data_IF_688820465085
#
_entry.id   IF_688820465085
#
_cell.length_a   1.000
_cell.length_b   1.000
_cell.length_c   1.000
_cell.angle_alpha   90.00
_cell.angle_beta   90.00
_cell.angle_gamma   90.00
#
_symmetry.space_group_name_H-M   'P 1'
#
loop_
_entity.id
_entity.type
_entity.pdbx_description
1 polymer ?
#
# COMPACT_ATOMS: atom_id res chain seq x y z
N UNK A 1 -14.78 -2.63 -15.35
CA UNK A 1 -13.17 -3.30 -15.20
C UNK A 1 -12.45 -2.47 -16.66
N UNK A 2 -11.86 -1.55 -16.61
CA UNK A 2 -11.43 -0.69 -17.60
C UNK A 2 -9.99 -0.18 -17.52
N UNK A 3 -9.08 0.72 -18.69
CA UNK A 3 -8.44 1.28 -17.95
C UNK A 3 -8.28 2.30 -16.55
N UNK A 4 -6.91 2.46 -16.35
CA UNK A 4 -7.00 3.35 -14.82
C UNK A 4 -5.73 4.12 -15.40
N UNK A 5 -5.51 5.44 -14.70
CA UNK A 5 -4.34 6.18 -14.21
C UNK A 5 -3.70 6.26 -12.99
N UNK A 6 -2.45 5.39 -12.85
CA UNK A 6 -1.41 5.48 -11.80
C UNK A 6 -0.49 6.70 -11.76
N UNK A 7 -1.15 7.84 -10.96
CA UNK A 7 -0.01 9.15 -11.00
C UNK A 7 0.93 8.71 -10.16
N UNK A 8 2.27 9.22 -10.40
CA UNK A 8 3.35 8.98 -10.20
C UNK A 8 3.78 10.94 -9.67
N UNK A 9 3.83 11.39 -8.49
CA UNK A 9 4.53 13.16 -8.18
C UNK A 9 5.35 12.60 -7.37
N UNK A 10 6.37 13.42 -8.30
CA UNK A 10 7.76 14.01 -7.81
C UNK A 10 7.68 14.93 -6.97
N UNK A 11 7.43 15.30 -5.70
CA UNK A 11 7.39 16.44 -5.07
C UNK A 11 8.10 16.94 -4.40
N UNK A 12 8.84 18.32 -4.29
CA UNK A 12 9.57 19.31 -4.18
C UNK A 12 9.67 19.35 -2.72
N UNK A 13 8.86 18.62 -2.02
CA UNK A 13 9.45 18.31 -0.37
C UNK A 13 8.25 17.19 -0.25
N UNK A 14 8.60 16.51 0.91
CA UNK A 14 7.66 15.65 1.91
C UNK A 14 6.45 16.17 1.77
N UNK A 15 5.63 15.51 1.28
CA UNK A 15 4.14 15.74 1.57
C UNK A 15 3.46 15.32 2.93
N UNK A 16 2.80 15.77 3.31
CA UNK A 16 2.80 16.01 4.97
C UNK A 16 1.19 15.97 5.32
N UNK A 17 0.11 15.18 4.49
CA UNK A 17 -1.12 15.48 4.43
C UNK A 17 -2.33 14.85 4.60
N UNK A 18 -3.37 14.70 4.86
CA UNK A 18 -4.00 13.26 5.18
C UNK A 18 -4.65 12.67 3.68
N UNK A 19 -5.00 11.67 3.05
CA UNK A 19 -4.81 11.10 1.50
C UNK A 19 -5.50 11.75 0.96
N UNK A 20 -7.16 12.22 1.10
CA UNK A 20 -7.71 12.47 0.50
C UNK A 20 -6.92 13.80 -0.31
N UNK A 21 -6.51 14.84 0.71
CA UNK A 21 -5.67 15.72 0.13
C UNK A 21 -4.66 15.69 -0.47
N UNK A 22 -3.89 14.51 -0.09
CA UNK A 22 -3.03 13.91 -0.87
C UNK A 22 -3.22 13.74 -2.37
N UNK A 23 -4.57 12.85 -2.38
CA UNK A 23 -4.47 12.34 -4.18
C UNK A 23 -5.37 13.85 -4.96
N UNK A 24 -5.80 14.95 -3.73
CA UNK A 24 -6.09 16.37 -4.85
C UNK A 24 -5.42 17.12 -4.95
N UNK A 25 -4.25 17.01 -4.00
CA UNK A 25 -2.71 17.73 -4.34
C UNK A 25 -1.80 17.25 -5.45
N UNK A 26 -1.87 15.55 -5.66
CA UNK A 26 -1.35 14.51 -6.74
C UNK A 26 -2.03 15.39 -8.24
N UNK A 27 -3.45 15.66 -8.32
CA UNK A 27 -4.24 15.41 -9.04
C UNK A 27 -3.87 17.05 -9.83
N UNK A 28 -4.37 17.67 -8.95
CA UNK A 28 -4.29 19.20 -9.53
C UNK A 28 -2.41 19.42 -9.96
N UNK A 29 -1.38 18.83 -9.39
CA UNK A 29 0.03 18.65 -9.74
C UNK A 29 -0.20 18.00 -11.36
N UNK A 30 -1.07 16.73 -11.61
CA UNK A 30 -1.12 16.37 -13.05
C UNK A 30 -1.68 17.47 -14.28
N UNK A 31 -2.66 17.88 -13.73
CA UNK A 31 -3.52 19.16 -14.33
C UNK A 31 -2.68 20.00 -14.82
N UNK A 32 -1.79 20.81 -13.66
CA UNK A 32 -0.96 21.70 -13.90
C UNK A 32 -0.05 22.23 -15.36
N UNK A 33 0.22 23.20 -15.66
CA UNK A 33 1.64 23.24 -16.74
C UNK A 33 2.85 21.97 -16.35
N UNK A 34 2.96 21.59 -17.30
CA UNK A 34 4.36 20.98 -17.74
C UNK A 34 5.31 21.16 -17.16
N UNK A 35 6.32 20.66 -16.17
CA UNK A 35 7.36 21.04 -15.62
C UNK A 35 8.23 19.93 -16.26
N UNK A 36 9.65 20.26 -17.19
CA UNK A 36 10.29 18.91 -16.91
C UNK A 36 11.14 18.75 -16.23
N UNK A 37 11.06 17.34 -15.57
CA UNK A 37 12.13 16.96 -15.10
C UNK A 37 12.82 15.25 -15.66
N UNK A 38 14.12 15.53 -15.99
CA UNK A 38 15.12 14.31 -16.77
C UNK A 38 14.62 13.33 -15.83
N UNK A 39 14.75 13.18 -14.47
CA UNK A 39 14.40 11.49 -13.56
C UNK A 39 13.33 11.21 -13.84
N UNK A 40 12.09 11.74 -14.14
CA UNK A 40 10.39 11.35 -14.38
C UNK A 40 10.63 10.72 -16.30
N UNK A 41 11.55 11.76 -16.87
CA UNK A 41 11.69 10.96 -18.55
C UNK A 41 12.39 9.51 -18.27
N UNK A 42 13.60 9.50 -17.30
CA UNK A 42 14.13 8.58 -17.13
C UNK A 42 12.86 7.02 -16.06
N UNK A 43 11.98 7.58 -15.65
CA UNK A 43 11.56 6.85 -15.15
C UNK A 43 10.19 6.33 -15.88
N UNK A 44 9.52 6.96 -16.63
CA UNK A 44 8.84 6.39 -17.82
C UNK A 44 9.44 5.49 -18.53
N UNK A 45 10.89 5.95 -19.40
CA UNK A 45 11.25 4.67 -19.85
C UNK A 45 11.53 3.67 -19.50
N UNK A 46 11.88 3.50 -18.10
CA UNK A 46 12.08 2.18 -17.31
C UNK A 46 10.57 1.54 -17.23
N UNK A 47 9.32 2.28 -16.85
CA UNK A 47 8.36 1.49 -16.69
C UNK A 47 8.06 1.06 -17.99
N UNK A 48 8.36 1.43 -19.06
CA UNK A 48 7.89 0.88 -20.41
C UNK A 48 9.07 -0.09 -20.76
N UNK A 49 9.78 -0.16 -20.20
CA UNK A 49 10.66 -0.95 -20.48
C UNK A 49 10.67 -2.79 -19.95
N UNK A 50 10.63 -2.14 -18.17
CA UNK A 50 10.08 -3.16 -17.11
C UNK A 50 8.82 -3.71 -17.36
N UNK A 51 7.75 -3.24 -17.84
CA UNK A 51 6.32 -3.36 -18.75
C UNK A 51 6.26 -4.13 -19.73
N UNK A 52 7.07 -4.23 -20.59
CA UNK A 52 7.12 -4.68 -21.92
C UNK A 52 5.78 -5.89 -21.91
N UNK A 53 6.06 -6.73 -21.28
CA UNK A 53 4.78 -7.93 -21.10
C UNK A 53 3.59 -7.52 -21.15
N UNK A 54 3.53 -6.62 -19.85
CA UNK A 54 1.79 -5.94 -19.78
C UNK A 54 1.33 -4.79 -21.39
N UNK A 55 2.61 -4.36 -21.81
CA UNK A 55 1.64 -3.84 -23.22
C UNK A 55 2.12 -4.42 -24.49
N UNK A 56 2.82 -5.59 -24.57
CA UNK A 56 2.28 -6.95 -25.26
C UNK A 56 0.85 -7.33 -25.26
N UNK A 57 0.63 -7.20 -23.97
CA UNK A 57 -0.71 -7.87 -23.77
C UNK A 57 -2.05 -6.59 -23.46
N UNK A 58 -1.40 -5.82 -23.88
CA UNK A 58 -2.34 -4.74 -23.87
C UNK A 58 -3.30 -4.24 -22.60
N UNK A 59 -2.33 -4.31 -21.60
CA UNK A 59 -2.27 -4.02 -20.14
C UNK A 59 -1.62 -2.87 -19.43
N UNK A 60 -0.99 -2.46 -20.24
CA UNK A 60 -0.33 -1.45 -20.47
C UNK A 60 -0.59 -0.20 -21.20
N UNK A 61 -0.65 0.66 -21.55
CA UNK A 61 -0.78 1.45 -22.46
C UNK A 61 -0.12 2.64 -22.92
N UNK A 62 1.00 2.43 -23.80
CA UNK A 62 2.15 3.71 -23.99
C UNK A 62 2.11 4.78 -24.16
N UNK A 63 1.04 4.76 -24.86
CA UNK A 63 0.25 6.18 -25.85
C UNK A 63 -0.04 7.22 -24.80
N UNK A 64 -0.68 6.31 -23.52
CA UNK A 64 -1.07 7.02 -22.67
C UNK A 64 -0.37 7.23 -20.77
N UNK A 65 0.78 6.48 -21.80
CA UNK A 65 1.74 6.86 -20.21
C UNK A 65 2.58 8.05 -20.47
N UNK A 66 2.79 9.19 -20.39
CA UNK A 66 3.65 10.17 -20.18
C UNK A 66 4.01 11.27 -19.40
N UNK A 67 4.46 12.03 -19.32
CA UNK A 67 4.93 13.28 -18.44
C UNK A 67 3.44 14.19 -18.45
N UNK A 68 2.77 14.83 -17.27
CA UNK A 68 2.06 15.91 -17.53
C UNK A 68 1.84 16.67 -16.00
N UNK A 69 1.75 17.65 -16.08
CA UNK A 69 1.81 18.83 -15.28
C UNK A 69 3.05 19.00 -14.41
N UNK A 70 2.95 19.37 -13.15
CA UNK A 70 4.11 19.82 -12.26
C UNK A 70 4.82 19.00 -11.95
N UNK A 71 5.82 17.94 -12.54
CA UNK A 71 6.77 16.83 -12.04
C UNK A 71 5.48 15.24 -11.93
N UNK A 72 4.65 15.16 -12.89
CA UNK A 72 3.97 14.20 -12.55
C UNK A 72 4.06 12.97 -13.74
N UNK A 73 4.47 11.79 -13.47
CA UNK A 73 4.34 10.57 -14.61
C UNK A 73 2.99 10.21 -14.81
N UNK A 74 2.06 9.93 -15.56
CA UNK A 74 0.38 9.09 -15.43
C UNK A 74 1.09 8.24 -16.70
N UNK A 75 0.66 7.03 -15.42
CA UNK A 75 0.84 5.52 -16.02
C UNK A 75 -0.65 5.05 -16.64
N UNK A 76 -0.58 4.80 -17.98
CA UNK A 76 -2.28 4.40 -18.26
C UNK A 76 -2.40 3.07 -17.98
N UNK A 77 -2.98 2.17 -17.55
CA UNK A 77 -2.40 1.01 -16.86
C UNK A 77 -4.02 0.11 -16.91
N UNK A 78 -4.31 -1.04 -17.37
CA UNK A 78 -5.37 -1.79 -16.93
C UNK A 78 -5.54 -2.13 -15.21
N UNK A 79 -6.70 -1.49 -14.93
CA UNK A 79 -7.04 -1.54 -13.41
C UNK A 79 -6.88 -3.28 -12.50
N UNK A 80 -6.88 -4.08 -13.16
CA UNK A 80 -6.28 -5.94 -12.80
C UNK A 80 -4.68 -5.74 -12.35
N UNK A 81 -3.91 -4.95 -13.33
CA UNK A 81 -2.47 -4.98 -13.38
C UNK A 81 -1.92 -3.48 -12.50
N UNK A 82 -2.91 -2.89 -11.68
CA UNK A 82 -2.34 -1.92 -11.02
C UNK A 82 -1.09 -2.30 -9.93
N UNK A 83 -1.41 -3.20 -8.76
CA UNK A 83 -0.72 -4.13 -8.00
C UNK A 83 0.65 -4.23 -8.57
N UNK A 84 0.72 -5.08 -9.49
CA UNK A 84 1.74 -5.83 -10.46
C UNK A 84 2.10 -4.67 -10.73
N UNK A 85 2.08 -3.55 -11.33
CA UNK A 85 3.04 -2.09 -11.61
C UNK A 85 3.52 -1.77 -10.47
N UNK A 86 2.68 -1.09 -9.73
CA UNK A 86 3.05 -0.76 -8.33
C UNK A 86 4.27 -1.69 -7.91
N UNK A 87 4.28 -3.22 -7.63
CA UNK A 87 4.99 -3.39 -7.16
C UNK A 87 6.27 -3.73 -7.78
N UNK A 88 6.32 -3.46 -9.42
CA UNK A 88 7.44 -3.47 -9.86
C UNK A 88 7.77 -2.19 -9.97
N UNK A 89 7.16 -1.03 -9.74
CA UNK A 89 8.17 0.64 -9.32
C UNK A 89 8.32 0.42 -7.64
N UNK A 90 8.76 -0.15 -6.81
CA UNK A 90 8.78 -0.03 -5.32
C UNK A 90 10.01 0.20 -5.34
N UNK A 91 10.86 0.21 -5.30
CA UNK A 91 12.54 0.12 -5.16
C UNK A 91 12.18 1.57 -5.97
N UNK A 92 12.10 1.81 -6.52
CA UNK A 92 12.48 3.25 -7.59
C UNK A 92 11.84 4.25 -6.60
N UNK A 93 10.04 3.74 -6.35
CA UNK A 93 9.22 4.95 -5.91
C UNK A 93 9.95 5.21 -4.75
N UNK A 94 10.65 4.45 -3.23
CA UNK A 94 10.98 4.59 -2.11
C UNK A 94 12.39 5.50 -1.82
N UNK A 95 13.32 5.24 -3.27
CA UNK A 95 14.86 5.82 -3.23
C UNK A 95 14.51 7.25 -4.06
N UNK A 96 13.52 7.30 -4.82
CA UNK A 96 13.07 8.61 -4.88
C UNK A 96 12.42 9.42 -4.40
N UNK A 97 11.25 9.04 -3.19
CA UNK A 97 10.95 9.47 -2.33
C UNK A 97 9.49 10.25 -3.29
N UNK A 98 8.73 9.37 -3.88
CA UNK A 98 7.81 9.44 -5.14
C UNK A 98 6.65 9.32 -4.15
N UNK A 99 5.04 9.88 -4.62
CA UNK A 99 4.12 9.80 -4.01
C UNK A 99 3.53 9.04 -5.36
N UNK A 100 2.94 7.98 -5.51
CA UNK A 100 1.72 7.18 -5.86
C UNK A 100 0.47 7.17 -5.68
N UNK A 101 -0.18 7.74 -6.56
CA UNK A 101 -2.02 7.68 -6.73
C UNK A 101 -2.73 6.76 -7.50
N UNK A 102 -3.56 5.88 -6.99
CA UNK A 102 -4.05 5.37 -8.08
C UNK A 102 -5.86 6.11 -8.36
N UNK A 103 -5.62 6.59 -8.92
CA UNK A 103 -6.95 7.29 -9.07
C UNK A 103 -8.38 6.71 -8.89
N UNK A 104 -8.59 5.77 -9.87
CA UNK A 104 -10.05 5.25 -9.88
C UNK A 104 -10.64 4.70 -8.46
N UNK A 105 -9.11 4.77 -7.88
CA UNK A 105 -9.66 3.41 -6.48
C UNK A 105 -9.10 4.48 -5.34
N UNK A 106 -9.28 5.67 -5.42
CA UNK A 106 -9.01 6.93 -4.28
C UNK A 106 -8.22 6.38 -3.31
N UNK A 107 -6.63 6.33 -3.67
CA UNK A 107 -6.04 4.86 -3.27
C UNK A 107 -4.76 5.46 -3.49
N UNK A 108 -4.01 6.08 -2.04
CA UNK A 108 -2.72 6.39 -2.21
C UNK A 108 -1.90 5.42 -1.76
N UNK A 109 -0.99 5.18 -2.98
CA UNK A 109 -0.35 3.88 -2.71
C UNK A 109 1.10 3.89 -1.99
N UNK A 110 1.81 4.84 -2.52
CA UNK A 110 3.01 5.24 -1.71
C UNK A 110 2.84 6.86 -1.18
N UNK A 111 3.99 7.22 -0.03
CA UNK A 111 3.67 8.65 0.83
C UNK A 111 5.17 9.18 0.55
N UNK A 112 6.44 8.85 -0.33
CA UNK A 112 7.39 9.18 -0.55
C UNK A 112 8.50 9.21 0.76
N UNK A 113 7.89 8.55 1.54
CA UNK A 113 8.51 7.96 3.12
C UNK A 113 8.38 6.55 3.37
N UNK A 114 8.34 5.82 2.38
CA UNK A 114 7.91 4.26 2.03
C UNK A 114 8.97 3.53 2.40
N UNK A 115 8.91 2.03 3.28
CA UNK A 115 10.06 1.48 3.51
C UNK A 115 10.13 0.15 2.61
N UNK A 116 11.64 0.28 1.81
CA UNK A 116 11.36 -0.82 0.49
C UNK A 116 11.81 -2.14 1.16
N UNK A 117 12.49 -2.47 2.35
CA UNK A 117 12.37 -3.53 2.95
C UNK A 117 11.52 -4.43 3.78
N UNK A 118 9.83 -3.72 3.49
CA UNK A 118 8.45 -4.32 4.12
C UNK A 118 7.95 -4.32 3.17
N UNK A 119 6.83 -4.77 3.04
CA UNK A 119 5.39 -4.84 2.45
C UNK A 119 4.14 -5.12 3.04
N UNK A 120 2.93 -4.86 2.41
CA UNK A 120 1.47 -4.38 2.64
C UNK A 120 1.18 -5.61 1.56
N UNK A 121 0.66 -6.58 2.28
CA UNK A 121 -0.11 -7.01 1.79
C UNK A 121 -2.04 -7.21 2.33
N UNK A 122 -2.86 -7.35 1.33
CA UNK A 122 -4.42 -7.17 1.32
C UNK A 122 -5.05 -8.22 0.93
N UNK A 123 -6.23 -8.66 1.13
CA UNK A 123 -7.24 -9.35 -0.24
C UNK A 123 -6.68 -9.16 -1.97
N UNK A 124 -6.64 -8.37 -2.04
CA UNK A 124 -6.72 -6.98 -3.09
C UNK A 124 -5.19 -6.55 -3.42
N UNK A 125 -4.82 -6.24 -3.02
CA UNK A 125 -3.00 -5.74 -2.77
C UNK A 125 -2.36 -6.31 -2.42
N UNK A 126 -1.02 -6.45 -3.11
CA UNK A 126 0.42 -7.23 -2.55
C UNK A 126 1.20 -5.88 -3.21
N UNK A 127 2.03 -5.16 -2.16
CA UNK A 127 3.10 -3.87 -2.49
C UNK A 127 4.23 -3.94 -1.40
N UNK A 128 5.05 -4.30 -2.49
CA UNK A 128 6.76 -4.15 -2.06
C UNK A 128 7.17 -2.99 -1.25
N UNK A 129 6.39 -2.79 -0.44
CA UNK A 129 7.18 -1.56 0.53
C UNK A 129 5.76 -1.26 1.37
N UNK A 130 6.22 -0.47 2.73
CA UNK A 130 5.73 0.19 3.37
C UNK A 130 5.73 1.41 4.16
N UNK A 131 4.63 2.14 4.13
CA UNK A 131 4.70 3.58 4.86
C UNK A 131 3.97 3.47 6.06
N UNK A 132 4.35 3.95 7.75
CA UNK A 132 3.34 3.88 8.78
C UNK A 132 1.73 4.73 8.27
N UNK A 133 2.58 6.12 7.65
CA UNK A 133 1.38 6.98 7.26
C UNK A 133 -0.06 5.92 6.39
N UNK A 134 0.59 4.68 5.53
CA UNK A 134 -0.40 4.06 4.91
C UNK A 134 -1.11 2.88 5.54
N UNK A 135 -0.66 3.02 6.70
CA UNK A 135 -1.25 1.85 8.13
C UNK A 135 -3.02 2.09 8.31
N UNK A 136 -3.20 3.67 8.43
CA UNK A 136 -4.64 4.04 9.01
C UNK A 136 -5.39 3.51 8.00
N UNK A 137 -4.84 4.20 6.39
CA UNK A 137 -5.82 3.39 5.40
C UNK A 137 -6.26 2.19 5.06
N UNK A 138 -5.06 1.42 5.38
CA UNK A 138 -5.40 -0.35 4.84
C UNK A 138 -6.01 -0.58 6.23
N UNK A 139 -6.36 -0.36 7.47
CA UNK A 139 -6.94 -0.57 8.26
C UNK A 139 -8.24 -0.50 8.37
N UNK A 140 -8.43 0.76 7.76
CA UNK A 140 -9.76 1.18 7.34
C UNK A 140 -10.46 0.36 6.47
N UNK A 141 -9.46 -0.04 5.33
CA UNK A 141 -10.15 -0.18 4.36
C UNK A 141 -10.39 -1.62 4.60
N UNK A 142 -9.55 -2.82 4.81
CA UNK A 142 -10.06 -4.14 5.15
C UNK A 142 -10.60 -3.94 6.90
N UNK A 143 -11.05 -2.96 7.68
CA UNK A 143 -12.09 -2.84 8.36
C UNK A 143 -13.64 -2.92 8.09
N UNK A 144 -13.56 -1.60 6.65
CA UNK A 144 -15.00 -1.90 6.21
C UNK A 144 -15.36 -2.63 5.19
N UNK A 145 -14.15 -3.63 4.65
CA UNK A 145 -14.47 -4.58 3.63
C UNK A 145 -14.57 -5.80 4.79
N UNK A 146 -14.44 -6.35 5.76
CA UNK A 146 -15.03 -6.88 6.85
C UNK A 146 -16.29 -6.54 7.28
N UNK A 147 -16.71 -5.57 7.39
CA UNK A 147 -18.25 -5.29 8.06
C UNK A 147 -19.02 -5.46 6.84
N UNK A 148 -18.81 -5.01 5.59
CA UNK A 148 -19.29 -5.10 4.60
C UNK A 148 -19.76 -6.93 4.11
N UNK A 149 -18.52 -7.84 4.13
CA UNK A 149 -19.21 -9.06 3.95
C UNK A 149 -20.09 -9.32 4.87
N UNK A 150 -19.62 -9.34 6.13
CA UNK A 150 -20.69 -9.46 7.63
C UNK A 150 -22.12 -9.77 6.82
N UNK A 151 -22.20 -8.05 6.97
CA UNK A 151 -23.58 -7.29 6.97
C UNK A 151 -24.27 -7.84 5.63
N UNK A 152 -23.90 -8.69 4.64
CA UNK A 152 -24.08 -9.35 3.37
C UNK A 152 -24.03 -10.97 3.43
N UNK A 153 -23.79 -11.76 4.44
CA UNK A 153 -23.84 -12.36 4.55
C UNK A 153 -22.37 -13.86 3.84
N UNK A 154 -21.78 -12.86 3.40
CA UNK A 154 -20.47 -13.31 2.59
C UNK A 154 -19.58 -14.00 3.40
N UNK A 155 -19.14 -15.06 2.87
CA UNK A 155 -17.81 -15.66 3.79
C UNK A 155 -16.72 -15.58 3.22
N UNK A 156 -16.21 -14.32 2.73
CA UNK A 156 -14.87 -13.63 2.15
C UNK A 156 -14.07 -13.23 3.35
N UNK A 157 -13.40 -12.66 2.91
CA UNK A 157 -12.29 -12.47 3.92
C UNK A 157 -11.69 -11.63 3.89
N UNK A 158 -11.08 -10.41 4.33
CA UNK A 158 -10.10 -9.84 4.51
C UNK A 158 -9.04 -9.28 5.18
N UNK A 159 -7.90 -8.43 4.62
CA UNK A 159 -6.64 -8.84 6.05
C UNK A 159 -6.13 -8.29 5.61
N UNK A 160 -4.95 -7.82 6.61
CA UNK A 160 -3.80 -6.66 7.03
C UNK A 160 -2.73 -7.51 7.13
N UNK A 161 -1.73 -7.82 6.45
CA UNK A 161 -0.22 -8.45 6.70
C UNK A 161 0.78 -6.74 6.23
N UNK A 162 1.59 -6.70 7.15
CA UNK A 162 3.17 -5.71 7.29
C UNK A 162 3.74 -7.08 7.69
N UNK A 163 5.15 -6.71 6.48
CA UNK A 163 6.24 -8.12 6.84
C UNK A 163 7.32 -7.36 6.37
N UNK A 164 8.75 -8.30 6.85
CA UNK A 164 9.93 -8.55 6.01
C UNK A 164 9.30 -8.76 4.78
N UNK A 165 10.25 -8.21 3.45
CA UNK A 165 10.53 -8.48 2.49
C UNK A 165 11.34 -9.79 2.08
N UNK A 166 11.99 -9.99 2.96
CA UNK A 166 13.45 -10.95 3.33
C UNK A 166 13.26 -12.21 3.98
N UNK A 167 12.87 -12.11 5.16
CA UNK A 167 12.04 -12.60 6.35
C UNK A 167 10.29 -13.12 6.41
N UNK A 168 10.34 -14.88 5.46
CA UNK A 168 8.81 -14.51 5.67
C UNK A 168 8.35 -15.17 6.51
N UNK A 169 9.39 -14.82 7.75
CA UNK A 169 8.16 -15.37 9.03
C UNK A 169 8.22 -14.29 9.65
N UNK A 170 8.41 -13.17 9.89
CA UNK A 170 8.40 -11.87 10.44
C UNK A 170 7.55 -11.05 10.14
N UNK A 171 6.01 -10.90 10.46
CA UNK A 171 5.02 -9.83 9.98
C UNK A 171 3.98 -9.51 11.53
N UNK A 172 3.47 -8.81 11.26
CA UNK A 172 2.54 -8.28 11.70
C UNK A 172 0.91 -8.49 10.94
N UNK A 173 0.06 -9.28 11.72
CA UNK A 173 -1.43 -9.14 10.28
C UNK A 173 -2.50 -8.79 11.44
N UNK A 174 -3.21 -8.53 10.86
CA UNK A 174 -4.83 -8.31 11.27
C UNK A 174 -5.85 -9.00 10.37
N UNK A 175 -6.88 -9.16 11.22
CA UNK A 175 -8.15 -9.50 10.44
C UNK A 175 -9.31 -9.06 11.35
N UNK A 176 -10.12 -8.16 10.86
CA UNK A 176 -11.71 -7.68 11.78
C UNK A 176 -12.84 -8.22 11.56
N UNK A 177 -12.97 -8.86 13.11
CA UNK A 177 -14.07 -10.22 13.13
C UNK A 177 -15.68 -9.42 13.95
N UNK A 178 -16.39 -8.87 12.69
CA UNK A 178 -17.55 -7.69 13.04
C UNK A 178 -18.23 -8.67 14.03
N UNK A 179 -18.55 -9.72 14.32
CA UNK A 179 -19.00 -10.24 15.55
C UNK A 179 -19.04 -10.08 16.80
N UNK A 180 -17.23 -9.66 16.63
CA UNK A 180 -16.87 -9.91 18.50
C UNK A 180 -16.28 -7.82 18.18
N UNK A 181 -16.48 -6.67 17.06
CA UNK A 181 -16.63 -6.29 17.41
C UNK A 181 -14.76 -5.57 17.95
N UNK A 182 -14.10 -6.58 17.11
CA UNK A 182 -12.30 -6.70 17.44
C UNK A 182 -11.74 -6.90 16.29
N UNK A 183 -10.35 -6.39 16.26
CA UNK A 183 -9.70 -7.30 15.66
C UNK A 183 -8.90 -8.48 15.95
N UNK A 184 -8.33 -9.61 15.21
CA UNK A 184 -7.56 -10.92 15.48
C UNK A 184 -6.44 -10.61 15.31
N UNK A 185 -5.93 -10.29 15.68
CA UNK A 185 -3.94 -9.21 15.76
C UNK A 185 -3.00 -10.66 16.22
N UNK A 186 -2.06 -10.86 14.99
CA UNK A 186 -1.36 -11.90 15.45
C UNK A 186 0.46 -11.42 14.65
N UNK A 187 0.76 -11.87 15.58
CA UNK A 187 2.92 -11.74 15.34
C UNK A 187 3.30 -12.40 15.04
N UNK A 188 4.20 -12.75 14.21
CA UNK A 188 5.33 -13.83 14.01
C UNK A 188 6.94 -13.22 14.19
N UNK A 189 7.58 -13.47 15.13
CA UNK A 189 8.79 -13.22 15.42
C UNK A 189 10.03 -14.02 15.10
N UNK A 190 10.14 -14.40 13.91
CA UNK A 190 11.30 -15.28 13.11
C UNK A 190 11.43 -16.34 13.01
N UNK A 191 10.36 -17.12 13.67
CA UNK A 191 10.39 -18.48 14.05
C UNK A 191 9.35 -19.02 14.42
N UNK A 192 8.94 -20.91 14.09
CA UNK A 192 8.48 -21.93 14.37
C UNK A 192 7.44 -21.48 15.61
N UNK A 193 8.06 -21.37 16.40
CA UNK A 193 7.32 -21.55 17.83
C UNK A 193 7.46 -19.83 18.41
N UNK A 194 7.66 -18.60 17.54
CA UNK A 194 7.23 -16.78 17.85
C UNK A 194 6.01 -16.74 17.34
N UNK A 195 5.39 -17.17 17.39
CA UNK A 195 3.63 -17.08 16.83
C UNK A 195 2.93 -16.64 18.44
N UNK A 196 2.28 -15.05 18.11
CA UNK A 196 1.88 -14.39 18.82
C UNK A 196 -0.16 -13.97 18.82
N UNK A 197 -0.92 -14.08 19.03
CA UNK A 197 -1.86 -13.13 18.81
C UNK A 197 -2.62 -12.49 20.05
N UNK A 198 -3.29 -11.80 19.96
CA UNK A 198 -4.08 -10.90 20.79
C UNK A 198 -5.48 -10.31 20.20
N UNK A 199 -6.40 -10.78 20.80
CA UNK A 199 -8.28 -10.14 20.36
C UNK A 199 -7.78 -8.77 21.02
N UNK A 200 -7.73 -7.23 20.15
CA UNK A 200 -7.83 -6.20 20.23
C UNK A 200 -9.27 -5.03 19.77
N UNK A 201 -10.10 -4.47 20.84
CA UNK A 201 -11.00 -4.41 20.34
C UNK A 201 -11.02 -2.71 19.94
N UNK A 202 -10.39 -1.76 19.84
CA UNK A 202 -10.00 -0.81 20.06
C UNK A 202 -8.85 -0.79 18.41
N UNK A 203 -9.78 0.21 17.30
CA UNK A 203 -8.98 0.62 15.97
C UNK A 203 -7.73 1.10 16.31
N UNK A 204 -7.52 2.53 17.39
CA UNK A 204 -6.45 3.38 16.95
C UNK A 204 -5.25 2.51 18.02
N UNK A 205 -5.93 1.19 18.61
CA UNK A 205 -4.42 0.18 19.55
C UNK A 205 -4.38 -0.82 18.29
N UNK A 206 -4.78 -1.07 17.61
CA UNK A 206 -4.37 -2.21 16.64
C UNK A 206 -3.71 -1.34 15.44
N UNK A 207 -4.08 -0.40 15.27
CA UNK A 207 -2.91 0.86 14.34
C UNK A 207 -1.82 0.64 15.49
N UNK A 208 -2.04 1.31 16.70
CA UNK A 208 -0.51 1.68 17.05
C UNK A 208 1.06 0.51 17.70
N UNK A 209 -0.23 -1.10 17.45
CA UNK A 209 0.25 -2.16 17.52
C UNK A 209 1.39 -2.23 15.91
N UNK A 210 0.44 -1.85 14.79
CA UNK A 210 1.07 -1.72 13.08
C UNK A 210 2.64 -1.17 13.17
N UNK A 211 2.01 0.68 14.29
CA UNK A 211 3.24 1.13 14.11
C UNK A 211 4.49 0.76 14.71
N UNK A 212 3.88 0.20 16.14
CA UNK A 212 4.88 0.00 16.99
C UNK A 212 6.25 -1.14 16.16
N UNK A 213 5.08 -2.24 15.52
CA UNK A 213 6.08 -3.26 15.09
C UNK A 213 7.13 -2.88 13.63
N UNK A 214 6.39 -1.82 13.03
CA UNK A 214 7.37 -1.36 12.21
C UNK A 214 8.29 -0.55 12.23
N UNK A 215 8.35 0.36 13.39
CA UNK A 215 9.34 1.01 14.23
C UNK A 215 10.31 -0.12 14.73
N UNK A 216 10.17 -1.24 15.30
CA UNK A 216 10.44 -1.44 16.65
C UNK A 216 11.25 -3.12 16.36
N UNK A 217 10.06 -3.76 15.47
CA UNK A 217 9.77 -5.06 15.60
C UNK A 217 9.71 -5.87 16.42
N UNK A 218 8.84 -4.89 17.31
CA UNK A 218 8.54 -5.70 18.94
C UNK A 218 7.09 -5.41 19.01
N UNK A 219 6.36 -6.60 19.58
CA UNK A 219 5.25 -6.56 19.74
C UNK A 219 4.68 -5.54 21.12
N UNK A 220 3.60 -4.58 21.01
CA UNK A 220 3.06 -4.13 21.38
C UNK A 220 3.41 -4.21 22.86
N UNK A 221 3.99 -3.60 23.71
CA UNK A 221 4.04 -3.77 25.53
C UNK A 221 2.46 -4.26 25.89
N UNK A 222 1.79 -2.99 25.59
CA UNK A 222 0.26 -2.60 26.45
C UNK A 222 -0.77 -4.04 26.22
N UNK A 223 -0.18 -4.76 24.95
CA UNK A 223 -1.31 -5.60 24.60
C UNK A 223 -1.46 -7.40 25.26
N UNK A 224 -2.15 -8.39 25.50
CA UNK A 224 -2.05 -8.74 26.17
C UNK A 224 -1.71 -10.01 25.36
N UNK A 225 -0.74 -10.24 24.76
CA UNK A 225 -0.27 -11.66 23.94
C UNK A 225 -0.19 -12.91 23.92
N UNK A 226 -0.72 -13.44 23.16
CA UNK A 226 -0.88 -15.10 23.76
C UNK A 226 -0.13 -15.96 22.76
N UNK A 227 0.63 -16.68 23.13
CA UNK A 227 1.31 -17.39 22.43
C UNK A 227 0.55 -18.75 21.56
N UNK A 228 1.42 -18.63 20.93
CA UNK A 228 0.52 -19.69 19.91
C UNK A 228 1.13 -20.92 20.07
N UNK A 229 1.23 -22.19 20.47
CA UNK A 229 1.44 -23.02 20.31
C UNK A 229 0.98 -23.72 19.18
N UNK A 230 1.90 -24.23 18.27
CA UNK A 230 1.57 -24.96 16.62
C UNK A 230 1.42 -26.39 17.22
#
# INVERSE_FOLDING_TARGET
MGNTDLIIHKPNAPLAMPNQEMIEAVAAASDGPLVADKQLEQLRDQVLEQNRDLIDHGRLYPDGTELRGDRCLVVDVHDVVVSLVAHRLSQIAADMGLVVVFELGDLVLAYGDDTPDMFIRTYNWDIAWASPRALSQWLTSVTNEMIYFHDHGREDVDFLIVGETHDGDRYIQTMYQPAEGAYLVEVRDGGPDAHYRAMIVSYDETLAAFETWMATRERLPQVDWTLIDM
#
